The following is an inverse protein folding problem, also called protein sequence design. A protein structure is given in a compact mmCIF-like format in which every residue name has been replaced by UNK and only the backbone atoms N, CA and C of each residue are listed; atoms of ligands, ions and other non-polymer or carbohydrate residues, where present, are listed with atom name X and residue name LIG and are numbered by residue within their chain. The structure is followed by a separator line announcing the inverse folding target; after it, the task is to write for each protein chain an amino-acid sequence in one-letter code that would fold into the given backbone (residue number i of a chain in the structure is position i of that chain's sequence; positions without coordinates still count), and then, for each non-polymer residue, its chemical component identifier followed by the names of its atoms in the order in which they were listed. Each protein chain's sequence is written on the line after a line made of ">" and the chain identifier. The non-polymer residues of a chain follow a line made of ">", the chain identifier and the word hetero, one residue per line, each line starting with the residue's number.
data_IF_833597736047
#
_entry.id   IF_833597736047
#
_cell.length_a   1.000
_cell.length_b   1.000
_cell.length_c   1.000
_cell.angle_alpha   90.00
_cell.angle_beta   90.00
_cell.angle_gamma   90.00
#
_symmetry.space_group_name_H-M   'P 1'
#
loop_
_entity.id
_entity.type
_entity.pdbx_description
1 polymer ?
#
# COMPACT_ATOMS: atom_id res chain seq x y z
N UNK A 1 -10.84 -9.30 -40.46
CA UNK A 1 -9.93 -8.57 -39.15
C UNK A 1 -10.92 -8.48 -38.42
N UNK A 2 -10.72 -9.07 -36.83
CA UNK A 2 -11.66 -8.85 -36.00
C UNK A 2 -11.23 -7.68 -35.08
N UNK A 3 -12.13 -6.87 -34.88
CA UNK A 3 -12.57 -5.64 -34.05
C UNK A 3 -12.33 -6.41 -32.33
N UNK A 4 -11.17 -6.44 -31.74
CA UNK A 4 -11.61 -6.30 -31.03
C UNK A 4 -11.87 -5.23 -29.91
N UNK A 5 -13.15 -5.72 -29.48
CA UNK A 5 -13.93 -4.88 -28.61
C UNK A 5 -13.48 -4.73 -27.40
N UNK A 6 -12.56 -3.99 -27.13
CA UNK A 6 -12.40 -3.73 -25.61
C UNK A 6 -13.53 -2.91 -25.07
N UNK A 7 -13.87 -3.45 -24.23
CA UNK A 7 -15.06 -3.05 -23.37
C UNK A 7 -14.48 -1.50 -22.82
N UNK A 8 -15.26 -0.12 -23.09
CA UNK A 8 -14.53 0.91 -22.90
C UNK A 8 -14.55 1.05 -20.62
N UNK A 9 -13.54 0.54 -20.03
CA UNK A 9 -13.54 0.65 -19.17
C UNK A 9 -13.76 1.53 -18.29
N UNK A 10 -15.23 1.62 -17.57
CA UNK A 10 -15.38 3.31 -17.26
C UNK A 10 -13.98 3.38 -16.32
N UNK A 11 -14.04 4.53 -16.78
CA UNK A 11 -12.89 5.58 -15.60
C UNK A 11 -14.02 5.21 -14.25
N UNK A 12 -13.04 4.67 -13.14
CA UNK A 12 -14.05 4.55 -12.19
C UNK A 12 -13.88 6.18 -11.52
N UNK A 13 -15.08 6.34 -11.39
CA UNK A 13 -14.58 8.03 -10.40
C UNK A 13 -13.53 8.06 -9.67
N UNK A 14 -12.41 8.61 -9.99
CA UNK A 14 -11.55 9.29 -9.23
C UNK A 14 -10.52 7.73 -9.06
N UNK A 15 -9.32 7.53 -9.45
CA UNK A 15 -8.17 6.88 -9.21
C UNK A 15 -7.73 7.36 -7.84
N UNK A 16 -8.17 7.52 -6.56
CA UNK A 16 -7.66 7.97 -5.78
C UNK A 16 -7.38 6.89 -5.04
N UNK A 17 -5.95 6.13 -5.30
CA UNK A 17 -5.83 5.00 -4.40
C UNK A 17 -4.76 5.61 -2.83
N UNK A 18 -4.90 4.99 -1.86
CA UNK A 18 -4.76 5.46 -0.70
C UNK A 18 -2.75 4.78 -0.78
N UNK A 19 -1.94 5.71 -0.39
CA UNK A 19 -0.75 4.80 -0.22
C UNK A 19 0.01 5.27 1.01
N UNK A 20 0.94 4.86 1.66
CA UNK A 20 1.85 4.72 3.23
C UNK A 20 2.79 5.58 2.58
N UNK A 21 3.04 6.91 3.66
CA UNK A 21 3.97 7.78 3.67
C UNK A 21 4.88 7.84 4.85
N UNK A 22 6.36 8.38 4.92
CA UNK A 22 7.59 8.12 5.96
C UNK A 22 7.44 9.82 6.70
N UNK A 23 6.59 10.71 6.14
CA UNK A 23 7.13 12.32 6.44
C UNK A 23 7.09 12.63 8.07
N UNK A 24 6.38 11.89 8.61
CA UNK A 24 5.59 12.47 9.86
C UNK A 24 5.45 11.50 10.89
N UNK A 25 6.56 10.57 10.90
CA UNK A 25 5.74 8.81 11.21
C UNK A 25 5.32 8.04 10.67
N UNK A 26 5.52 7.14 9.92
CA UNK A 26 4.90 6.19 9.14
C UNK A 26 3.31 6.41 9.41
N UNK A 27 2.72 7.09 8.05
CA UNK A 27 1.41 6.98 8.32
C UNK A 27 0.87 6.79 6.71
N UNK A 28 -0.47 6.78 6.89
CA UNK A 28 -1.19 6.39 5.66
C UNK A 28 -2.06 7.36 4.87
N UNK A 29 -1.94 7.92 4.09
CA UNK A 29 -2.41 8.74 3.27
C UNK A 29 -3.60 8.29 2.64
N UNK A 30 -5.09 8.66 3.31
CA UNK A 30 -6.08 8.35 2.83
C UNK A 30 -6.24 9.39 1.52
N UNK A 31 -7.15 8.81 0.41
CA UNK A 31 -7.32 9.47 -0.70
C UNK A 31 -8.77 8.52 -0.87
N UNK A 32 -9.91 9.49 -0.28
CA UNK A 32 -11.37 8.78 -0.53
C UNK A 32 -11.70 7.54 0.04
N UNK A 33 -12.40 6.61 -0.15
CA UNK A 33 -12.28 5.09 0.40
C UNK A 33 -11.52 4.04 -0.75
N UNK A 34 -10.35 4.42 -1.22
CA UNK A 34 -9.17 3.74 -2.06
C UNK A 34 -8.53 2.99 -1.32
N UNK A 35 -8.43 1.84 -1.66
CA UNK A 35 -7.80 0.76 -1.19
C UNK A 35 -5.97 1.20 -0.92
N UNK A 36 -5.43 0.98 -0.19
CA UNK A 36 -3.80 0.96 -0.29
C UNK A 36 -3.51 0.45 -1.63
N UNK A 37 -2.61 0.92 -1.84
CA UNK A 37 -1.99 0.35 -3.05
C UNK A 37 -0.63 1.65 -3.50
N UNK A 38 0.55 0.80 -3.88
CA UNK A 38 1.75 1.77 -3.82
C UNK A 38 2.32 1.19 -5.72
N UNK A 39 2.50 1.86 -6.35
CA UNK A 39 3.33 1.33 -7.69
C UNK A 39 4.72 0.76 -7.38
N UNK A 40 5.29 0.39 -8.49
CA UNK A 40 6.47 0.22 -8.82
C UNK A 40 7.58 1.15 -8.07
N UNK A 41 7.41 2.51 -8.42
CA UNK A 41 8.55 3.52 -8.39
C UNK A 41 8.35 4.27 -6.87
N UNK A 42 7.09 4.05 -6.20
CA UNK A 42 6.57 4.62 -4.90
C UNK A 42 7.30 3.76 -3.81
N UNK A 43 7.16 2.29 -4.30
CA UNK A 43 7.60 0.95 -3.47
C UNK A 43 9.09 0.77 -2.92
N UNK A 44 9.93 1.61 -4.40
CA UNK A 44 11.54 1.21 -4.64
C UNK A 44 11.85 2.75 -3.45
N UNK A 45 11.31 4.07 -3.23
CA UNK A 45 11.50 5.16 -2.45
C UNK A 45 10.79 4.95 -1.44
N UNK A 46 10.07 3.90 -0.98
CA UNK A 46 9.39 3.67 0.49
C UNK A 46 10.18 3.05 1.27
N UNK A 47 10.78 1.43 0.45
CA UNK A 47 11.62 0.89 1.30
C UNK A 47 12.76 1.28 1.01
N UNK A 48 13.81 2.41 0.47
CA UNK A 48 14.83 2.91 0.33
C UNK A 48 15.86 1.93 -0.14
N UNK A 49 15.26 1.36 -1.10
CA UNK A 49 15.75 0.29 -2.41
C UNK A 49 16.21 0.71 -3.62
N UNK A 50 17.04 0.04 -4.41
CA UNK A 50 16.74 -0.04 -5.96
C UNK A 50 15.81 -0.46 -6.87
N UNK A 51 15.35 0.01 -7.70
CA UNK A 51 14.38 -0.56 -8.58
C UNK A 51 14.81 -1.95 -9.04
N UNK A 52 16.12 -2.11 -9.20
CA UNK A 52 16.54 -3.84 -9.43
C UNK A 52 16.58 -4.80 -8.66
N UNK A 53 16.70 -4.26 -7.07
CA UNK A 53 16.40 -5.34 -5.83
C UNK A 53 14.90 -5.40 -5.92
N UNK A 54 14.32 -4.42 -5.89
CA UNK A 54 12.34 -4.35 -5.39
C UNK A 54 11.60 -5.54 -6.80
N UNK A 55 12.16 -5.61 -8.12
CA UNK A 55 11.95 -5.97 -9.40
C UNK A 55 11.88 -7.43 -8.98
N UNK A 56 13.35 -7.90 -8.17
CA UNK A 56 13.39 -9.53 -8.84
C UNK A 56 12.66 -10.20 -7.13
N UNK A 57 12.68 -9.08 -6.04
CA UNK A 57 11.57 -9.65 -4.80
C UNK A 57 10.31 -9.71 -5.31
N UNK A 58 9.63 -8.88 -6.33
CA UNK A 58 8.47 -8.77 -6.35
C UNK A 58 8.20 -9.99 -7.29
N UNK A 59 8.65 -10.32 -8.67
CA UNK A 59 9.06 -11.23 -9.11
C UNK A 59 8.97 -12.65 -8.86
N UNK A 60 9.84 -13.13 -7.14
CA UNK A 60 9.23 -13.80 -6.34
C UNK A 60 7.88 -14.16 -5.25
N UNK A 61 7.19 -13.19 -5.17
CA UNK A 61 6.14 -12.77 -4.93
C UNK A 61 5.03 -12.97 -5.63
N UNK A 62 5.37 -12.58 -7.11
CA UNK A 62 3.91 -12.95 -8.15
C UNK A 62 4.11 -14.30 -8.53
N UNK A 63 5.56 -15.16 -7.92
CA UNK A 63 5.90 -16.66 -8.79
C UNK A 63 5.27 -17.28 -7.60
N UNK A 64 5.03 -16.95 -6.35
CA UNK A 64 5.04 -17.50 -5.44
C UNK A 64 3.55 -18.85 -5.50
N UNK A 65 3.33 -19.91 -5.58
CA UNK A 65 2.66 -20.58 -5.75
C UNK A 65 1.03 -20.89 -4.73
N UNK A 66 2.04 -20.61 -3.38
CA UNK A 66 1.13 -20.78 -2.47
C UNK A 66 0.40 -19.09 -2.37
N UNK A 67 0.08 -18.33 -2.80
CA UNK A 67 -0.46 -17.13 -3.08
C UNK A 67 -1.71 -16.92 -3.53
N UNK A 68 -2.87 -16.23 -3.42
CA UNK A 68 -4.34 -16.43 -3.99
C UNK A 68 -3.89 -15.44 -5.43
N UNK A 69 -4.44 -15.63 -6.64
CA UNK A 69 -4.18 -14.35 -7.40
C UNK A 69 -4.93 -12.84 -6.96
N UNK A 70 -5.51 -12.84 -6.60
CA UNK A 70 -6.07 -11.48 -5.81
C UNK A 70 -5.70 -10.67 -5.16
N UNK A 71 -4.36 -11.54 -4.22
CA UNK A 71 -3.24 -10.71 -3.11
C UNK A 71 -2.17 -10.38 -3.87
N UNK A 72 -2.31 -10.61 -5.43
CA UNK A 72 -1.09 -10.33 -5.87
C UNK A 72 -1.41 -8.99 -6.84
N UNK A 73 -2.49 -8.79 -7.09
CA UNK A 73 -2.69 -7.46 -7.73
C UNK A 73 -4.09 -6.44 -7.71
N UNK A 74 -3.81 -5.33 -7.49
CA UNK A 74 -5.33 -4.89 -7.57
C UNK A 74 -5.75 -3.79 -8.29
N UNK A 75 -4.75 -4.55 -9.36
CA UNK A 75 -5.43 -3.61 -10.82
C UNK A 75 -4.04 -2.78 -11.10
N UNK A 76 -4.04 -1.83 -11.96
CA UNK A 76 -3.00 -0.86 -12.81
C UNK A 76 -3.93 0.56 -12.84
N UNK A 77 -2.69 1.71 -12.74
CA UNK A 77 -2.75 2.61 -12.63
C UNK A 77 -2.46 3.62 -14.19
N UNK A 78 -3.68 4.15 -14.69
CA UNK A 78 -3.20 5.21 -15.55
C UNK A 78 -1.91 6.24 -15.65
N UNK A 79 -0.71 5.57 -16.41
CA UNK A 79 0.11 7.08 -16.63
C UNK A 79 -0.47 7.59 -17.82
N UNK A 80 -0.13 9.23 -17.56
CA UNK A 80 -0.18 10.10 -18.53
C UNK A 80 1.03 10.85 -18.80
N UNK A 81 1.57 10.74 -19.74
CA UNK A 81 2.67 12.18 -20.48
C UNK A 81 1.83 12.63 -21.18
N UNK A 82 2.04 14.27 -21.37
CA UNK A 82 1.46 15.61 -22.25
C UNK A 82 0.21 15.37 -22.30
N UNK A 83 -1.02 14.99 -21.05
CA UNK A 83 -2.58 14.59 -21.16
C UNK A 83 -2.97 13.39 -21.76
N UNK A 84 -1.86 12.51 -22.85
CA UNK A 84 -1.92 11.26 -23.48
C UNK A 84 -1.98 9.96 -22.05
N UNK A 85 -3.01 9.09 -22.67
CA UNK A 85 -2.62 7.95 -22.24
C UNK A 85 -1.52 6.98 -22.60
N UNK A 86 0.04 6.93 -21.93
CA UNK A 86 1.11 6.36 -22.16
C UNK A 86 1.61 5.00 -21.95
N UNK A 87 0.49 4.57 -20.64
CA UNK A 87 0.73 3.31 -20.54
C UNK A 87 0.06 2.97 -18.93
N UNK A 88 0.07 1.45 -18.06
CA UNK A 88 -0.29 1.25 -17.29
C UNK A 88 0.79 0.77 -16.31
N UNK A 89 0.61 1.38 -15.22
CA UNK A 89 1.44 0.83 -13.93
C UNK A 89 1.02 0.09 -13.05
N UNK A 90 1.31 -1.49 -12.51
CA UNK A 90 0.90 -2.32 -11.48
C UNK A 90 0.13 -1.59 -10.24
N UNK A 91 -0.44 -2.08 -10.02
CA UNK A 91 -0.66 -1.56 -8.49
C UNK A 91 -0.52 -2.92 -7.39
N UNK A 92 0.38 -2.36 -6.37
CA UNK A 92 0.47 -3.69 -5.16
C UNK A 92 -0.28 -3.32 -3.81
N UNK A 93 -1.24 -4.17 -3.24
CA UNK A 93 -2.16 -3.97 -2.12
C UNK A 93 -0.88 -4.05 -0.97
N UNK A 94 -1.39 -4.01 -0.32
CA UNK A 94 -0.98 -3.29 1.36
C UNK A 94 -0.65 -4.48 2.14
N UNK A 95 -1.49 -6.09 1.49
CA UNK A 95 -0.56 -7.78 1.49
C UNK A 95 0.49 -7.98 0.47
N UNK A 96 1.02 -7.41 -0.48
CA UNK A 96 1.90 -7.36 -1.63
C UNK A 96 3.06 -6.82 -0.78
N UNK A 97 2.79 -4.90 -0.15
CA UNK A 97 3.55 -3.97 0.54
C UNK A 97 3.85 -4.82 1.59
N UNK A 98 3.08 -5.39 2.55
CA UNK A 98 3.61 -6.16 3.53
C UNK A 98 4.97 -7.67 3.30
N UNK A 99 3.98 -8.69 2.35
CA UNK A 99 5.22 -9.99 1.80
C UNK A 99 6.75 -9.00 1.43
N UNK A 100 6.30 -7.79 0.94
CA UNK A 100 7.92 -6.97 0.34
C UNK A 100 8.57 -6.98 1.08
N UNK A 101 8.25 -6.16 2.47
CA UNK A 101 8.96 -6.15 3.82
C UNK A 101 9.87 -7.47 4.51
N UNK A 102 8.94 -8.29 4.26
CA UNK A 102 10.26 -9.64 4.63
C UNK A 102 10.88 -9.96 3.69
N UNK A 103 10.99 -9.45 2.31
CA UNK A 103 11.90 -9.69 1.07
C UNK A 103 13.07 -9.06 0.99
N UNK A 104 12.57 -7.80 1.86
CA UNK A 104 13.85 -6.66 1.72
C UNK A 104 14.80 -6.77 3.10
N UNK A 105 15.77 -6.89 2.85
CA UNK A 105 16.71 -6.03 3.92
C UNK A 105 17.60 -4.85 3.44
N UNK A 106 16.45 -3.64 4.13
CA UNK A 106 16.74 -2.41 4.30
C UNK A 106 16.18 -1.97 5.90
N UNK A 107 16.69 -0.78 6.04
CA UNK A 107 16.20 0.22 7.92
C UNK A 107 15.10 0.24 7.29
N UNK A 108 14.59 0.51 6.25
CA UNK A 108 12.63 0.85 5.96
C UNK A 108 11.56 0.13 5.80
N UNK A 109 12.22 -0.72 5.33
CA UNK A 109 11.82 -2.67 5.65
C UNK A 109 11.51 -2.96 7.02
N UNK A 110 12.58 -2.83 7.66
CA UNK A 110 12.78 -3.04 9.16
C UNK A 110 11.40 -2.23 9.62
N UNK A 111 11.33 -1.33 9.98
CA UNK A 111 10.80 0.22 10.20
C UNK A 111 9.45 -0.21 10.45
N UNK A 112 9.07 -0.53 8.87
CA UNK A 112 7.67 -0.82 8.72
C UNK A 112 7.42 -2.21 9.28
N UNK A 113 8.29 -3.04 9.33
CA UNK A 113 7.42 -4.20 9.88
C UNK A 113 7.58 -4.26 11.87
N UNK A 114 8.57 -3.16 12.02
CA UNK A 114 8.10 -2.92 13.43
C UNK A 114 6.74 -1.71 13.37
N UNK A 115 6.35 -1.09 12.86
CA UNK A 115 4.89 -0.24 12.62
C UNK A 115 3.76 -1.15 12.19
N UNK A 116 4.20 -2.74 11.72
CA UNK A 116 2.97 -3.58 11.13
C UNK A 116 2.78 -4.08 12.59
N UNK A 117 3.84 -4.83 13.36
CA UNK A 117 3.58 -5.24 14.74
C UNK A 117 3.30 -4.84 15.53
N UNK A 118 3.18 -3.38 15.58
CA UNK A 118 3.11 -2.27 16.85
C UNK A 118 1.47 -2.15 16.54
N UNK A 119 1.12 -2.29 15.42
CA UNK A 119 -0.39 -1.56 14.84
C UNK A 119 -1.38 -2.99 15.02
N UNK A 120 -0.38 -4.04 15.10
CA UNK A 120 -1.43 -5.65 15.15
C UNK A 120 -1.59 -5.81 16.99
N UNK A 121 -0.05 -6.02 17.31
CA UNK A 121 -0.16 -5.74 18.54
C UNK A 121 -1.07 -4.78 19.65
N UNK A 122 -0.80 -3.95 19.32
CA UNK A 122 -2.26 -2.84 20.00
C UNK A 122 -3.29 -3.51 20.17
N UNK A 123 -3.95 -3.77 20.94
CA UNK A 123 -5.39 -3.84 21.14
C UNK A 123 -6.01 -2.85 21.11
N UNK A 124 -7.35 -2.85 19.91
CA UNK A 124 -8.27 -2.00 19.58
C UNK A 124 -8.95 -0.98 20.69
N UNK A 125 -8.26 -1.08 22.51
CA UNK A 125 -8.88 -1.10 23.24
C UNK A 125 -7.88 0.14 24.01
N UNK A 126 -7.89 1.12 23.12
CA UNK A 126 -7.38 2.92 24.41
C UNK A 126 -8.96 2.94 24.65
N UNK A 127 -9.11 2.52 25.20
CA UNK A 127 -10.22 2.67 26.87
C UNK A 127 -9.97 3.58 27.07
N UNK A 128 -10.50 5.10 26.66
CA UNK A 128 -10.57 6.45 27.17
C UNK A 128 -10.65 6.48 28.99
N UNK A 129 -9.67 6.69 29.52
CA UNK A 129 -9.85 6.75 31.35
C UNK A 129 -10.61 7.95 31.33
N UNK A 130 -11.90 7.60 31.87
CA UNK A 130 -12.92 8.86 32.25
C UNK A 130 -12.49 9.13 34.17
N UNK A 131 -11.63 10.08 34.03
CA UNK A 131 -11.48 10.21 35.73
C UNK A 131 -12.25 11.07 36.37
N UNK A 132 -13.37 10.90 37.18
CA UNK A 132 -13.80 11.21 37.75
C UNK A 132 -13.45 12.43 39.64
N UNK A 133 -13.52 13.40 39.32
CA UNK A 133 -12.82 13.86 40.36
C UNK A 133 -13.87 14.44 41.47
N UNK A 134 -14.26 13.70 42.13
CA UNK A 134 -14.90 14.09 43.25
C UNK A 134 -14.87 15.22 43.87
N UNK A 135 -15.14 16.21 44.19
CA UNK A 135 -15.38 17.39 45.02
C UNK A 135 -15.61 17.07 45.97
N UNK A 136 -14.79 16.11 47.41
CA UNK A 136 -15.33 16.55 48.79
C UNK A 136 -15.11 18.19 49.39
N UNK A 137 -16.19 18.92 48.95
CA UNK A 137 -16.12 20.34 49.69
C UNK A 137 -16.79 19.59 51.14
N UNK A 138 -16.01 19.50 52.19
CA UNK A 138 -16.62 19.38 53.68
C UNK A 138 -16.79 20.85 54.40
#
# INVERSE_FOLDING_TARGET
>A
MKAGNHPKRKASATNQRSYLDWSSNMQIVYKGNGAIAMTEGELARFFGVTWRKLNGRLQAIAHNPNLHPDERSTGEEDIYANKQLKGYAPLYPLSTIIALSFQLNSTEAHLFREYICERLQKPASVITPIFLFGNTNN
#
